data_IF_323491841536
#
_entry.id   IF_323491841536
#
_cell.length_a   1.000
_cell.length_b   1.000
_cell.length_c   1.000
_cell.angle_alpha   90.00
_cell.angle_beta   90.00
_cell.angle_gamma   90.00
#
_symmetry.space_group_name_H-M   'P 1'
#
loop_
_entity.id
_entity.type
_entity.pdbx_description
1 polymer ?
#
# COMPACT_ATOMS: atom_id res chain seq x y z
N UNK A 1 -7.21 0.25 -3.88
CA UNK A 1 -6.31 1.74 -4.61
C UNK A 1 -6.84 2.78 -4.75
N UNK A 2 -8.23 3.13 -5.04
CA UNK A 2 -8.83 4.51 -5.09
C UNK A 2 -8.42 5.39 -3.96
N UNK A 3 -8.63 4.75 -2.57
CA UNK A 3 -8.45 5.31 -1.54
C UNK A 3 -6.98 5.76 -1.58
N UNK A 4 -5.78 4.56 -1.65
CA UNK A 4 -4.39 5.14 -1.95
C UNK A 4 -4.20 6.57 -2.65
N UNK A 5 -4.96 6.67 -3.95
CA UNK A 5 -4.59 7.80 -4.97
C UNK A 5 -5.25 8.81 -4.07
N UNK A 6 -6.51 8.73 -3.80
CA UNK A 6 -7.33 10.06 -3.09
C UNK A 6 -6.32 10.48 -1.75
N UNK A 7 -5.62 9.85 -1.38
CA UNK A 7 -4.79 9.95 0.07
C UNK A 7 -3.22 10.84 -0.30
N UNK A 8 -2.54 10.49 -1.38
CA UNK A 8 -1.27 10.52 -2.21
C UNK A 8 -1.50 11.84 -2.59
N UNK A 9 -3.04 12.07 -3.24
CA UNK A 9 -3.31 13.19 -3.90
C UNK A 9 -3.43 14.66 -2.41
N UNK A 10 -4.09 14.29 -1.65
CA UNK A 10 -4.50 15.24 -0.72
C UNK A 10 -3.10 15.41 0.10
N UNK A 11 -2.44 14.86 0.43
CA UNK A 11 -1.19 14.58 1.53
C UNK A 11 -0.22 15.16 0.87
N UNK A 12 -0.24 15.41 -0.81
CA UNK A 12 0.88 15.55 -1.33
C UNK A 12 2.29 14.54 -1.25
N UNK A 13 3.68 15.17 -1.37
CA UNK A 13 5.00 14.23 -1.57
C UNK A 13 5.37 14.24 0.04
N UNK A 14 5.31 15.16 0.68
CA UNK A 14 6.19 14.93 2.05
C UNK A 14 5.63 14.40 3.03
N UNK A 15 4.28 13.94 3.26
CA UNK A 15 3.76 13.16 4.13
C UNK A 15 3.29 11.36 3.59
N UNK A 16 3.76 10.67 4.19
CA UNK A 16 3.56 9.24 3.74
C UNK A 16 2.30 8.97 3.81
N UNK A 17 2.08 7.63 2.94
CA UNK A 17 0.56 7.07 2.90
C UNK A 17 0.94 5.66 3.20
N UNK A 18 0.04 4.92 4.65
CA UNK A 18 0.06 3.41 4.83
C UNK A 18 -1.09 3.53 4.30
N UNK A 19 -0.83 1.82 3.47
CA UNK A 19 -2.47 1.12 3.01
C UNK A 19 -2.32 -0.19 4.21
N UNK A 20 -2.98 -0.88 4.76
CA UNK A 20 -3.06 -1.22 5.53
C UNK A 20 -4.47 -2.05 6.01
N UNK A 21 -4.69 -3.32 6.00
CA UNK A 21 -5.99 -4.12 5.80
C UNK A 21 -6.27 -4.76 4.36
N UNK A 22 -6.16 -6.10 4.48
CA UNK A 22 -6.35 -6.92 3.17
C UNK A 22 -5.11 -6.97 2.67
N UNK A 23 -4.04 -6.80 2.94
CA UNK A 23 -2.99 -6.66 1.80
C UNK A 23 -2.44 -8.30 2.33
N UNK A 24 -2.56 -9.09 1.28
CA UNK A 24 -2.14 -10.90 1.81
C UNK A 24 -1.46 -11.56 0.77
N UNK A 25 -1.39 -10.78 -0.69
CA UNK A 25 -0.60 -10.90 -1.73
C UNK A 25 0.35 -9.71 -2.47
N UNK A 26 1.29 -10.31 -2.83
CA UNK A 26 2.59 -9.38 -3.51
C UNK A 26 1.98 -8.53 -4.35
N UNK A 27 1.07 -9.58 -5.88
CA UNK A 27 0.16 -8.35 -6.41
C UNK A 27 -0.52 -7.16 -5.71
N UNK A 28 -1.35 -7.75 -4.65
CA UNK A 28 -2.15 -6.36 -3.85
C UNK A 28 -0.88 -5.68 -3.21
N UNK A 29 -0.34 -6.31 -2.93
CA UNK A 29 0.59 -4.71 -2.19
C UNK A 29 1.39 -4.26 -3.21
N UNK A 30 1.55 -4.61 -4.40
CA UNK A 30 2.73 -3.75 -5.52
C UNK A 30 1.20 -2.59 -5.82
N UNK A 31 -0.02 -3.03 -6.44
CA UNK A 31 -0.65 -2.29 -6.69
C UNK A 31 -1.25 -0.69 -5.65
N UNK A 32 -0.98 -1.25 -4.22
CA UNK A 32 -1.65 -0.54 -3.03
C UNK A 32 0.24 0.88 -3.16
N UNK A 33 1.36 0.17 -4.02
CA UNK A 33 2.72 1.15 -3.81
C UNK A 33 2.49 2.14 -4.95
N UNK A 34 2.30 1.01 -6.38
CA UNK A 34 1.81 2.03 -7.14
C UNK A 34 0.66 3.22 -7.29
N UNK A 35 -0.24 2.76 -6.72
CA UNK A 35 -1.16 3.91 -6.16
C UNK A 35 -0.78 5.03 -5.40
N UNK A 36 0.74 4.70 -4.93
CA UNK A 36 0.92 5.76 -3.84
C UNK A 36 1.00 5.72 -2.23
N UNK A 37 0.94 4.55 -2.21
CA UNK A 37 1.54 3.95 -0.70
C UNK A 37 2.85 4.34 -0.47
N UNK A 38 3.79 4.52 0.57
CA UNK A 38 5.10 4.69 1.03
C UNK A 38 4.82 2.94 1.80
N UNK A 39 4.11 2.34 2.29
CA UNK A 39 3.70 1.94 3.52
C UNK A 39 3.01 0.43 3.09
N UNK A 40 3.56 -0.66 3.54
CA UNK A 40 2.45 -1.88 3.51
C UNK A 40 2.18 -2.11 5.25
N UNK A 41 1.05 -2.22 5.72
CA UNK A 41 0.49 -2.53 7.24
C UNK A 41 -0.45 -3.95 6.77
N UNK A 42 0.69 -4.89 6.90
CA UNK A 42 -0.01 -6.52 7.11
C UNK A 42 0.43 -7.88 7.95
N UNK A 43 -0.48 -8.96 8.35
CA UNK A 43 0.46 -9.51 8.80
C UNK A 43 0.71 -10.21 7.96
N UNK A 44 0.50 -10.69 6.47
CA UNK A 44 1.06 -11.78 5.68
C UNK A 44 2.09 -11.26 5.12
N UNK A 45 3.36 -10.97 5.59
CA UNK A 45 4.77 -10.37 5.37
C UNK A 45 5.23 -11.27 4.37
N UNK A 46 5.50 -12.66 5.45
CA UNK A 46 6.07 -13.39 5.13
C UNK A 46 5.69 -14.20 3.59
N UNK A 47 4.24 -13.87 3.19
CA UNK A 47 3.69 -14.64 2.50
C UNK A 47 3.78 -13.51 0.74
N UNK A 48 3.56 -12.30 1.21
CA UNK A 48 4.21 -11.61 0.31
C UNK A 48 5.50 -11.41 -0.01
N UNK A 49 6.25 -11.46 0.67
CA UNK A 49 8.09 -11.47 0.01
C UNK A 49 8.30 -12.90 -0.47
N UNK A 50 7.21 -14.02 -0.36
CA UNK A 50 8.09 -15.22 -1.22
C UNK A 50 7.04 -15.70 -2.61
N UNK A 51 6.33 -14.71 -2.49
CA UNK A 51 5.23 -14.56 -3.81
C UNK A 51 4.43 -15.53 -3.64
#
# INVERSE_FOLDING_TARGET
VVDIALLRKTVGEKMGVKASGGVKDYETARRMIEAGANRIGTSSGVAIVKG
#
